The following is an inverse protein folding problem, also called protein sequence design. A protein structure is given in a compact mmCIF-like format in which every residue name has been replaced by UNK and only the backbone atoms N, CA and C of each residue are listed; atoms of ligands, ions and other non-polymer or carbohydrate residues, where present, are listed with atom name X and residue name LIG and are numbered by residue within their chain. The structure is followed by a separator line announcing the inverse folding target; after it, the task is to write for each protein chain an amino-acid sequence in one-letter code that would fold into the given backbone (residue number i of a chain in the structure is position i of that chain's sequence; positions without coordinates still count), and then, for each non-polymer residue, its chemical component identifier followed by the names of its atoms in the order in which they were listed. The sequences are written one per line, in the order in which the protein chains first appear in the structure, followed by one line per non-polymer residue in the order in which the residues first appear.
data_IF_830107195400
#
_entry.id   IF_830107195400
#
_cell.length_a   1.000
_cell.length_b   1.000
_cell.length_c   1.000
_cell.angle_alpha   90.00
_cell.angle_beta   90.00
_cell.angle_gamma   90.00
#
_symmetry.space_group_name_H-M   'P 1'
#
loop_
_entity.id
_entity.type
_entity.pdbx_description
1 polymer ?
#
# COMPACT_ATOMS: atom_id res chain seq x y z
N UNK A 1 -28.87 -14.76 20.95
CA UNK A 1 -28.30 -13.59 21.04
C UNK A 1 -27.21 -13.47 20.98
N UNK A 2 -27.42 -12.47 19.93
CA UNK A 2 -26.33 -11.90 18.70
C UNK A 2 -24.82 -12.05 18.84
N UNK A 3 -23.97 -13.53 18.82
CA UNK A 3 -22.96 -13.09 18.58
C UNK A 3 -22.01 -11.84 17.32
N UNK A 4 -22.58 -10.72 17.43
CA UNK A 4 -20.98 -10.00 16.32
C UNK A 4 -20.30 -9.51 16.80
N UNK A 5 -19.28 -10.47 15.81
CA UNK A 5 -17.74 -10.10 16.54
C UNK A 5 -17.51 -8.73 17.02
N UNK A 6 -17.12 -8.87 18.10
CA UNK A 6 -16.40 -7.70 19.08
C UNK A 6 -15.35 -7.17 18.28
N UNK A 7 -14.83 -7.62 17.16
CA UNK A 7 -13.64 -7.01 16.24
C UNK A 7 -14.16 -7.14 14.98
N UNK A 8 -14.13 -5.78 14.38
CA UNK A 8 -14.43 -6.15 12.81
C UNK A 8 -13.22 -7.11 12.01
N UNK A 9 -13.89 -7.78 10.68
CA UNK A 9 -12.76 -8.58 9.83
C UNK A 9 -12.22 -7.58 9.59
N UNK A 10 -10.78 -8.64 9.36
CA UNK A 10 -9.34 -7.89 9.24
C UNK A 10 -9.66 -7.24 7.61
N UNK A 11 -10.35 -7.77 6.48
CA UNK A 11 -10.62 -6.99 5.27
C UNK A 11 -11.52 -5.86 5.66
N UNK A 12 -12.33 -5.58 6.50
CA UNK A 12 -12.85 -4.67 6.54
C UNK A 12 -11.98 -3.03 7.40
N UNK A 13 -11.03 -3.81 8.21
CA UNK A 13 -9.37 -2.69 8.74
C UNK A 13 -9.07 -2.18 7.51
N UNK A 14 -8.74 -3.66 6.64
CA UNK A 14 -7.56 -3.31 5.57
C UNK A 14 -8.12 -1.93 4.23
N UNK A 15 -9.42 -2.47 4.42
CA UNK A 15 -10.47 -1.33 3.42
C UNK A 15 -10.55 -0.09 3.85
N UNK A 16 -10.19 0.13 5.24
CA UNK A 16 -10.34 1.31 5.75
C UNK A 16 -9.13 2.14 6.06
N UNK A 17 -7.70 0.89 5.72
CA UNK A 17 -6.62 2.37 5.43
C UNK A 17 -6.42 2.70 4.29
N UNK A 18 -6.14 4.02 4.23
CA UNK A 18 -5.73 4.72 3.19
C UNK A 18 -4.38 5.63 2.79
N UNK A 19 -4.13 5.97 1.49
CA UNK A 19 -3.10 6.41 1.48
C UNK A 19 -3.33 7.80 0.75
N UNK A 20 -2.60 8.60 2.00
CA UNK A 20 -2.59 10.25 1.77
C UNK A 20 -1.32 10.57 2.34
N UNK A 21 -0.76 11.96 1.54
CA UNK A 21 0.68 12.22 1.18
C UNK A 21 1.92 11.24 1.36
N UNK A 22 1.47 9.95 0.77
CA UNK A 22 2.64 9.27 0.51
C UNK A 22 2.18 7.84 2.23
N UNK A 23 1.67 8.34 3.07
CA UNK A 23 1.51 7.57 3.92
C UNK A 23 0.64 6.74 4.57
N UNK A 24 0.67 5.69 5.05
CA UNK A 24 -0.98 4.89 5.05
C UNK A 24 -1.56 5.53 6.39
N UNK A 25 -2.69 5.87 6.19
CA UNK A 25 -3.54 6.59 7.24
C UNK A 25 -4.79 6.23 7.62
N UNK A 26 -5.55 6.32 8.49
CA UNK A 26 -6.94 5.86 8.83
C UNK A 26 -7.41 7.14 9.48
N UNK A 27 -9.22 7.44 8.76
CA UNK A 27 -9.91 8.60 9.23
C UNK A 27 -10.33 8.85 10.53
N UNK A 28 -10.57 9.99 11.57
CA UNK A 28 -11.46 9.70 12.47
C UNK A 28 -12.90 9.02 12.59
N UNK A 29 -13.28 9.42 11.75
CA UNK A 29 -14.61 8.77 11.59
C UNK A 29 -14.75 7.30 11.08
N UNK A 30 -13.88 6.37 10.40
CA UNK A 30 -13.74 5.01 10.41
C UNK A 30 -12.71 4.48 11.42
N UNK A 31 -12.10 5.13 11.96
CA UNK A 31 -11.61 4.76 13.31
C UNK A 31 -12.88 4.46 14.56
N UNK A 32 -13.45 6.04 14.57
CA UNK A 32 -14.82 5.74 15.63
C UNK A 32 -15.59 4.46 15.48
N UNK A 33 -16.46 4.46 14.11
CA UNK A 33 -16.88 3.21 13.99
C UNK A 33 -16.56 2.05 14.06
N UNK A 34 -15.06 1.68 13.68
CA UNK A 34 -14.19 0.35 14.62
C UNK A 34 -14.43 0.53 16.10
N UNK A 35 -14.02 1.52 16.65
CA UNK A 35 -14.08 1.66 18.56
C UNK A 35 -15.37 1.58 18.64
N UNK A 36 -16.35 2.26 17.98
CA UNK A 36 -17.91 2.13 19.16
C UNK A 36 -18.19 3.08 19.37
N UNK A 37 -17.59 3.92 19.26
CA UNK A 37 -17.66 5.27 19.42
C UNK A 37 -17.96 6.70 18.60
N UNK A 38 -18.45 7.69 19.32
CA UNK A 38 -19.00 9.01 18.22
C UNK A 38 -17.82 9.04 17.97
N UNK A 39 -17.49 10.24 16.48
CA UNK A 39 -16.50 10.98 15.98
C UNK A 39 -15.94 11.95 16.38
N UNK A 40 -17.49 12.85 16.96
CA UNK A 40 -17.23 14.22 17.68
C UNK A 40 -16.38 13.37 19.05
N UNK A 41 -16.77 12.07 20.10
CA UNK A 41 -16.16 11.75 21.10
C UNK A 41 -15.02 11.86 21.10
N UNK A 42 -14.16 11.08 20.01
CA UNK A 42 -13.12 10.46 19.60
C UNK A 42 -12.20 11.98 19.48
N UNK A 43 -12.61 13.08 18.03
CA UNK A 43 -11.97 14.32 18.55
C UNK A 43 -11.73 14.60 19.64
N UNK A 44 -12.61 14.98 20.55
CA UNK A 44 -12.72 15.53 21.78
C UNK A 44 -11.61 14.75 22.78
N UNK A 45 -11.36 14.06 22.71
CA UNK A 45 -10.18 12.95 23.85
C UNK A 45 -9.02 13.05 22.61
N UNK A 46 -8.79 12.82 21.12
CA UNK A 46 -7.90 13.76 21.14
C UNK A 46 -7.09 14.94 21.32
N UNK A 47 -8.22 15.78 21.04
CA UNK A 47 -7.80 17.37 21.40
C UNK A 47 -7.52 17.29 22.82
N UNK A 48 -8.03 17.04 23.89
CA UNK A 48 -7.62 17.08 25.43
C UNK A 48 -6.35 16.03 25.51
N UNK A 49 -6.03 15.69 24.62
CA UNK A 49 -4.56 14.83 25.25
C UNK A 49 -3.56 15.80 23.50
N UNK A 50 -3.69 16.39 23.29
CA UNK A 50 -3.04 16.79 21.97
C UNK A 50 -1.39 16.93 22.17
N UNK A 51 -0.68 17.27 23.02
CA UNK A 51 0.69 16.80 23.50
C UNK A 51 1.56 15.15 23.05
N UNK A 52 0.03 14.23 23.15
CA UNK A 52 0.39 13.14 22.86
C UNK A 52 0.52 12.49 21.41
N UNK A 53 -0.37 13.83 20.23
CA UNK A 53 -0.51 13.29 18.78
C UNK A 53 0.55 14.53 17.88
N UNK A 54 1.85 14.44 18.08
CA UNK A 54 2.50 15.21 16.81
C UNK A 54 1.86 15.05 15.45
N UNK A 55 2.51 16.02 14.86
CA UNK A 55 2.31 15.89 13.12
C UNK A 55 2.34 14.82 12.16
N UNK A 56 3.26 14.12 12.82
CA UNK A 56 3.65 12.47 12.02
C UNK A 56 3.04 11.49 12.82
N UNK A 57 2.34 11.69 14.02
CA UNK A 57 1.00 10.81 13.82
C UNK A 57 -0.30 11.11 13.95
N UNK A 58 -0.57 12.43 13.93
CA UNK A 58 -1.94 12.44 13.29
C UNK A 58 -1.92 13.93 12.28
N UNK A 59 -2.65 14.22 11.72
CA UNK A 59 -3.44 15.51 10.82
C UNK A 59 -4.13 15.41 10.62
N UNK A 60 -4.68 16.98 10.23
CA UNK A 60 -5.91 17.23 9.82
C UNK A 60 -6.05 17.64 8.17
N UNK A 61 -6.58 16.89 7.30
CA UNK A 61 -6.54 16.98 5.59
C UNK A 61 -6.78 17.96 5.17
N UNK A 62 -6.51 18.69 4.01
CA UNK A 62 -6.63 19.83 3.38
C UNK A 62 -8.09 19.33 2.51
N UNK A 63 -8.51 19.86 2.26
CA UNK A 63 -10.03 20.13 1.26
C UNK A 63 -9.53 19.15 0.37
N UNK A 64 -9.06 19.47 -0.80
CA UNK A 64 -8.52 18.96 -1.79
C UNK A 64 -8.06 17.40 -1.46
N UNK A 65 -7.25 17.40 -0.50
CA UNK A 65 -7.25 15.88 -0.38
C UNK A 65 -8.38 15.10 0.28
N UNK A 66 -9.44 15.40 0.93
CA UNK A 66 -10.38 15.51 1.83
C UNK A 66 -11.37 14.80 -0.04
N UNK A 67 -11.28 15.54 -0.70
CA UNK A 67 -12.13 15.54 -2.07
C UNK A 67 -11.45 14.54 -2.93
N UNK A 68 -9.98 14.03 -3.17
CA UNK A 68 -10.05 13.35 -3.31
C UNK A 68 -10.08 12.04 -2.94
N UNK A 69 -9.90 11.62 -1.27
CA UNK A 69 -10.38 10.41 -0.97
C UNK A 69 -11.71 10.20 -1.27
N UNK A 70 -12.80 10.84 -0.69
CA UNK A 70 -14.32 10.84 -1.41
C UNK A 70 -14.56 10.36 -2.34
N UNK A 71 -13.34 10.44 -3.78
CA UNK A 71 -13.43 10.16 -4.77
C UNK A 71 -13.22 8.54 -4.74
N UNK A 72 -12.32 8.51 -4.01
CA UNK A 72 -11.92 6.80 -4.07
C UNK A 72 -12.57 5.98 -3.53
N UNK A 73 -13.55 6.52 -2.22
CA UNK A 73 -14.37 5.65 -1.74
C UNK A 73 -15.73 5.07 -2.13
N UNK A 74 -16.28 6.24 -3.19
CA UNK A 74 -17.27 6.18 -4.00
C UNK A 74 -18.65 5.90 -3.10
N UNK A 75 -18.45 5.93 -1.52
CA UNK A 75 -19.93 5.90 -0.82
C UNK A 75 -19.97 6.83 0.09
N UNK A 76 -18.67 7.62 0.29
CA UNK A 76 -19.11 8.64 1.12
C UNK A 76 -20.05 9.52 0.59
N UNK A 77 -21.45 9.42 1.94
CA UNK A 77 -22.62 10.20 0.73
C UNK A 77 -22.56 11.65 0.32
N UNK A 78 -22.92 11.71 -1.09
CA UNK A 78 -23.35 12.54 -1.50
C UNK A 78 -24.30 13.60 -0.81
N UNK A 79 -23.97 14.78 0.13
CA UNK A 79 -24.55 15.73 0.65
C UNK A 79 -24.11 16.17 1.93
N UNK A 80 -23.30 15.17 2.65
CA UNK A 80 -22.60 15.81 3.88
C UNK A 80 -21.52 16.73 3.83
N UNK A 81 -21.84 17.89 3.26
CA UNK A 81 -20.58 19.01 3.26
C UNK A 81 -20.32 19.02 5.30
N UNK A 82 -19.50 17.78 5.47
CA UNK A 82 -18.88 17.78 6.70
C UNK A 82 -18.07 19.09 6.93
N UNK A 83 -18.73 20.29 7.92
CA UNK A 83 -18.61 21.60 8.00
C UNK A 83 -16.70 21.25 8.55
N UNK A 84 -16.19 20.17 8.99
CA UNK A 84 -15.17 19.91 9.52
C UNK A 84 -14.34 18.79 8.60
N UNK A 85 -13.17 19.15 8.35
CA UNK A 85 -12.32 18.02 7.72
C UNK A 85 -11.94 17.34 8.89
N UNK A 86 -11.72 15.85 8.14
CA UNK A 86 -11.42 14.89 8.92
C UNK A 86 -9.63 14.79 9.34
N UNK A 87 -9.70 14.20 10.81
CA UNK A 87 -8.41 14.14 11.04
C UNK A 87 -8.13 12.61 10.35
N UNK A 88 -6.54 12.47 9.71
CA UNK A 88 -6.05 11.25 9.19
C UNK A 88 -4.99 10.99 10.45
N UNK A 89 -5.24 9.82 10.83
CA UNK A 89 -3.80 8.71 12.20
C UNK A 89 -3.30 8.06 10.97
N UNK A 90 -2.40 8.62 11.41
CA UNK A 90 -0.61 6.83 10.94
C UNK A 90 -1.04 5.73 12.03
N UNK A 91 -0.37 4.83 11.94
CA UNK A 91 0.06 3.51 12.76
C UNK A 91 0.23 3.98 13.46
N UNK A 92 1.31 5.00 14.22
CA UNK A 92 1.78 5.62 15.51
C UNK A 92 0.73 6.34 16.61
N UNK A 93 -0.02 7.17 15.42
CA UNK A 93 -1.36 7.98 15.83
C UNK A 93 -2.29 6.95 16.02
N UNK A 94 -3.07 5.75 15.59
CA UNK A 94 -4.17 4.69 16.12
C UNK A 94 -3.04 4.13 17.71
N UNK A 95 -2.06 3.49 17.20
CA UNK A 95 -0.85 3.10 18.11
C UNK A 95 -1.70 4.06 19.40
N UNK A 96 -1.72 5.23 19.50
CA UNK A 96 -1.60 6.54 20.97
C UNK A 96 -3.16 6.39 21.04
N UNK A 97 -4.10 6.10 20.43
CA UNK A 97 -5.55 6.07 20.70
C UNK A 97 -5.82 5.44 21.64
N UNK A 98 -4.70 3.85 21.44
CA UNK A 98 -5.22 3.12 22.82
C UNK A 98 -4.71 3.90 24.20
N UNK A 99 -3.87 4.93 24.64
CA UNK A 99 -3.88 5.38 25.88
C UNK A 99 -4.72 6.71 26.14
N UNK A 100 -5.91 6.73 24.98
CA UNK A 100 -7.33 7.60 25.01
C UNK A 100 -8.09 6.75 25.34
N UNK A 101 -8.25 5.79 24.74
CA UNK A 101 -9.49 4.77 24.78
C UNK A 101 -9.24 3.82 25.59
N UNK A 102 -10.26 3.70 26.19
CA UNK A 102 -9.64 2.70 27.46
C UNK A 102 -10.92 1.50 27.45
N UNK A 103 -11.36 1.29 27.08
CA UNK A 103 -12.92 0.19 26.59
C UNK A 103 -12.34 -1.21 26.05
N UNK A 104 -12.68 -2.02 26.78
CA UNK A 104 -12.12 -3.75 25.86
C UNK A 104 -12.05 -3.79 24.37
N UNK A 105 -13.37 -3.31 23.41
CA UNK A 105 -13.45 -3.20 22.50
C UNK A 105 -12.51 -2.35 21.75
N UNK A 106 -11.68 -1.09 22.35
CA UNK A 106 -10.61 0.17 21.68
C UNK A 106 -9.58 -0.72 21.69
N UNK A 107 -9.45 -1.63 22.89
CA UNK A 107 -7.89 -2.30 22.74
C UNK A 107 -7.90 -3.49 21.84
N UNK A 108 -9.20 -4.19 21.61
CA UNK A 108 -9.17 -5.37 20.78
C UNK A 108 -9.05 -4.55 19.08
N UNK A 109 -9.71 -3.86 19.14
CA UNK A 109 -9.87 -3.35 17.82
C UNK A 109 -8.12 -2.84 17.58
N UNK A 110 -7.89 -1.93 18.42
CA UNK A 110 -6.63 -0.96 18.44
C UNK A 110 -5.16 -2.36 18.14
N UNK A 111 -5.41 -3.68 18.61
CA UNK A 111 -4.66 -4.87 18.50
C UNK A 111 -5.13 -5.35 16.98
N UNK A 112 -6.08 -4.97 16.72
CA UNK A 112 -6.37 -5.59 15.04
C UNK A 112 -6.17 -4.81 14.05
N UNK A 113 -5.94 -3.29 14.76
CA UNK A 113 -5.76 -2.79 13.10
C UNK A 113 -3.76 -2.56 13.28
N UNK A 114 -3.14 -3.02 14.45
CA UNK A 114 -1.70 -3.03 14.58
C UNK A 114 -1.70 -4.49 13.62
N UNK A 115 -1.70 -5.22 13.47
CA UNK A 115 -1.45 -6.26 13.09
C UNK A 115 -1.85 -6.18 11.33
N UNK A 116 -2.74 -5.76 10.94
CA UNK A 116 -2.66 -5.17 9.61
C UNK A 116 -2.10 -4.52 9.08
N UNK A 117 -1.55 -3.20 9.63
CA UNK A 117 -0.81 -2.66 9.30
C UNK A 117 1.10 -2.97 9.08
N UNK A 118 1.02 -4.33 10.73
CA UNK A 118 2.66 -5.21 10.47
C UNK A 118 2.40 -6.17 8.89
N UNK A 119 1.54 -6.77 8.51
CA UNK A 119 1.17 -7.73 7.41
C UNK A 119 1.33 -6.47 5.74
N UNK A 120 0.80 -5.14 6.48
CA UNK A 120 0.81 -4.04 5.11
C UNK A 120 2.52 -3.76 4.88
N UNK A 121 3.36 -3.56 5.90
CA UNK A 121 4.65 -3.73 5.80
C UNK A 121 5.43 -4.80 5.28
N UNK A 122 5.09 -5.91 5.67
CA UNK A 122 5.55 -7.22 5.08
C UNK A 122 5.29 -7.66 3.59
N UNK A 123 4.23 -7.28 3.12
CA UNK A 123 4.01 -7.09 1.66
C UNK A 123 4.72 -6.17 1.36
N UNK A 124 4.83 -4.88 1.37
CA UNK A 124 5.75 -4.34 0.27
C UNK A 124 7.17 -4.73 0.50
N UNK A 125 7.50 -5.05 1.67
CA UNK A 125 8.89 -5.98 1.25
C UNK A 125 8.99 -7.20 0.55
N UNK A 126 8.34 -7.98 0.59
CA UNK A 126 7.94 -9.01 -0.59
C UNK A 126 8.24 -8.41 -1.82
N UNK A 127 6.93 -7.47 -2.02
CA UNK A 127 7.39 -7.03 -3.34
C UNK A 127 8.59 -5.87 -3.36
N UNK A 128 9.18 -5.69 -3.40
CA UNK A 128 10.42 -4.90 -3.33
C UNK A 128 11.21 -6.79 -4.05
N UNK A 129 11.39 -7.18 -3.23
CA UNK A 129 12.38 -8.37 -3.36
C UNK A 129 11.57 -9.59 -4.78
N UNK A 130 10.16 -9.35 -4.94
CA UNK A 130 9.92 -10.04 -6.11
C UNK A 130 10.64 -9.08 -7.15
N UNK A 131 10.37 -8.12 -7.38
CA UNK A 131 10.84 -6.95 -8.14
C UNK A 131 12.22 -6.85 -9.24
N UNK A 132 13.04 -7.14 -7.85
CA UNK A 132 14.62 -7.33 -7.89
C UNK A 132 14.73 -8.43 -8.76
N UNK A 133 13.78 -9.96 -8.33
CA UNK A 133 13.87 -11.41 -8.79
C UNK A 133 13.70 -10.95 -10.16
N UNK A 134 12.35 -10.40 -10.71
CA UNK A 134 11.96 -10.03 -11.79
C UNK A 134 12.70 -9.54 -13.01
N UNK A 135 13.48 -8.49 -12.29
CA UNK A 135 14.71 -7.82 -13.07
C UNK A 135 15.87 -8.57 -13.60
N UNK A 136 16.39 -9.44 -12.50
CA UNK A 136 17.44 -10.32 -12.91
C UNK A 136 17.11 -11.12 -13.51
N UNK A 137 15.65 -12.04 -13.85
CA UNK A 137 15.23 -13.21 -14.79
C UNK A 137 15.13 -11.99 -16.12
N UNK A 138 14.69 -11.05 -16.46
CA UNK A 138 14.34 -10.52 -17.59
C UNK A 138 15.76 -9.78 -18.04
N UNK A 139 17.02 -9.46 -17.59
CA UNK A 139 18.45 -9.53 -18.20
C UNK A 139 18.82 -11.06 -18.48
N UNK A 140 18.57 -12.30 -17.84
CA UNK A 140 19.34 -13.52 -18.01
C UNK A 140 18.47 -13.95 -19.35
N UNK A 141 16.94 -13.80 -19.43
CA UNK A 141 16.65 -14.23 -20.42
C UNK A 141 17.09 -13.28 -21.91
N UNK A 142 16.99 -11.75 -21.63
CA UNK A 142 17.65 -10.88 -22.72
C UNK A 142 19.23 -11.24 -23.07
N UNK A 143 20.18 -12.13 -22.59
CA UNK A 143 21.45 -12.73 -22.57
C UNK A 143 21.27 -13.73 -23.69
N UNK A 144 20.15 -14.65 -22.94
CA UNK A 144 19.65 -15.81 -24.09
C UNK A 144 19.43 -15.60 -25.29
N UNK A 145 18.90 -14.33 -25.92
CA UNK A 145 18.04 -13.87 -27.09
C UNK A 145 19.71 -13.43 -27.47
N UNK A 146 20.70 -13.12 -27.15
CA UNK A 146 22.25 -12.54 -27.67
C UNK A 146 22.65 -13.99 -27.93
N UNK A 147 22.78 -15.24 -27.30
CA UNK A 147 23.46 -16.58 -27.54
C UNK A 147 22.30 -17.33 -29.02
N UNK A 148 21.31 -17.07 -28.81
CA UNK A 148 20.55 -17.95 -29.46
C UNK A 148 20.84 -16.87 -30.80
N UNK A 149 20.88 -15.67 -31.31
CA UNK A 149 21.07 -14.66 -32.52
C UNK A 149 22.58 -15.23 -32.87
N UNK A 150 23.79 -15.80 -31.86
CA UNK A 150 24.81 -15.87 -32.09
C UNK A 150 24.93 -17.52 -32.76
N UNK A 151 24.28 -18.27 -31.96
CA UNK A 151 24.46 -19.78 -32.75
C UNK A 151 23.54 -19.66 -33.92
N UNK A 152 22.57 -18.67 -34.37
CA UNK A 152 21.55 -19.14 -35.51
C UNK A 152 22.91 -18.43 -36.38
N UNK A 153 23.69 -17.55 -36.02
CA UNK A 153 24.76 -16.95 -37.23
C UNK A 153 25.99 -17.57 -37.19
N UNK A 154 26.56 -18.21 -36.89
CA UNK A 154 27.37 -19.26 -37.03
C UNK A 154 26.79 -20.96 -37.63
N UNK A 155 25.65 -20.73 -37.41
CA UNK A 155 24.92 -22.23 -38.11
C UNK A 155 24.73 -21.62 -39.73
N UNK A 156 24.47 -20.30 -39.69
CA UNK A 156 24.19 -19.09 -40.94
C UNK A 156 25.76 -19.64 -42.02
N UNK A 157 26.79 -19.39 -41.31
CA UNK A 157 27.82 -19.53 -41.79
C UNK A 157 28.54 -20.95 -42.55
N UNK A 158 28.08 -22.27 -41.32
CA UNK A 158 28.05 -23.42 -41.75
C UNK A 158 27.81 -23.65 -42.98
N UNK A 159 26.69 -23.50 -43.11
CA UNK A 159 25.39 -23.87 -44.33
C UNK A 159 25.91 -22.93 -45.54
N UNK A 160 26.35 -21.81 -45.38
CA UNK A 160 26.66 -21.16 -46.47
C UNK A 160 27.86 -22.29 -47.49
N UNK A 161 27.48 -22.02 -48.58
CA UNK A 161 28.44 -22.67 -49.15
C UNK A 161 29.92 -22.25 -49.50
N UNK A 162 31.20 -23.20 -49.28
CA UNK A 162 31.96 -22.27 -49.73
C UNK A 162 32.18 -21.70 -51.04
N UNK A 163 32.81 -20.78 -51.11
CA UNK A 163 33.27 -20.05 -52.35
C UNK A 163 34.01 -20.85 -53.39
N UNK A 164 34.06 -21.53 -54.39
CA UNK A 164 35.24 -22.16 -55.23
C UNK A 164 36.17 -21.74 -55.13
N UNK A 165 37.77 -22.07 -55.22
CA UNK A 165 38.75 -21.33 -55.17
C UNK A 165 38.69 -21.05 -56.60
N UNK A 166 38.97 -19.21 -56.51
CA UNK A 166 39.29 -18.41 -58.19
C UNK A 166 40.57 -19.24 -58.48
N UNK A 167 39.99 -19.85 -59.77
CA UNK A 167 41.75 -20.61 -60.30
C UNK A 167 42.08 -19.45 -60.93
N UNK A 168 43.33 -19.08 -60.56
CA UNK A 168 44.57 -17.67 -61.24
C UNK A 168 44.75 -18.36 -62.62
N UNK A 169 43.92 -17.84 -63.72
CA UNK A 169 44.44 -18.04 -64.92
C UNK A 169 45.95 -17.94 -65.20
N UNK A 170 46.94 -18.28 -65.46
CA UNK A 170 48.15 -17.99 -65.56
C UNK A 170 48.56 -17.19 -67.10
N UNK A 171 49.38 -16.20 -67.10
CA UNK A 171 49.86 -15.96 -68.58
C UNK A 171 51.47 -16.39 -68.09
#
# INVERSE_FOLDING_TARGET
MDSSPIVAPETDIQQSILQVRGIKVMLDFQLADLYGVETKSLKRAVRRNAERFPPDFMFELSKDEYDSVRYQFGTLKRGEHSKFLPFAFTEQGVAMLSSVLHSKRAVLVNIAIMRVFAKLRDSIIIQKELALKLKELGLAVGKHDVHIRNIFRALERLMSPSQPPKRRIGY
#
